data_IF_156821761512
#
_entry.id   IF_156821761512
#
_cell.length_a   1.000
_cell.length_b   1.000
_cell.length_c   1.000
_cell.angle_alpha   90.00
_cell.angle_beta   90.00
_cell.angle_gamma   90.00
#
_symmetry.space_group_name_H-M   'P 1'
#
loop_
_entity.id
_entity.type
_entity.pdbx_description
1 polymer ?
#
# COMPACT_ATOMS: atom_id res chain seq x y z
N UNK A 1 10.07 21.27 1.70
CA UNK A 1 8.69 21.23 1.77
C UNK A 1 8.16 22.30 1.91
N UNK A 2 6.74 22.73 1.03
CA UNK A 2 6.21 23.78 0.74
C UNK A 2 4.61 23.26 1.80
N UNK A 3 4.73 24.05 2.64
CA UNK A 3 3.95 24.05 4.17
C UNK A 3 2.54 24.50 3.44
N UNK A 4 2.37 25.27 2.32
CA UNK A 4 1.37 25.65 1.62
C UNK A 4 0.69 25.11 1.03
N UNK A 5 1.62 24.09 0.74
CA UNK A 5 0.31 23.20 -0.39
C UNK A 5 0.64 21.67 0.71
N UNK A 6 0.93 21.79 1.47
CA UNK A 6 0.60 20.40 2.65
C UNK A 6 -0.74 20.86 3.19
N UNK A 7 -0.81 22.84 3.57
CA UNK A 7 -2.23 22.91 4.09
C UNK A 7 -3.55 23.07 2.94
N UNK A 8 -2.91 23.04 1.68
CA UNK A 8 -4.12 23.00 0.92
C UNK A 8 -4.58 21.61 0.33
N UNK A 9 -3.91 20.99 0.38
CA UNK A 9 -3.83 19.16 0.23
C UNK A 9 -4.90 19.26 1.22
N UNK A 10 -4.72 19.16 2.80
CA UNK A 10 -5.00 18.72 4.09
C UNK A 10 -7.11 19.53 3.83
N UNK A 11 -6.60 20.34 3.49
CA UNK A 11 -8.11 21.80 3.06
C UNK A 11 -8.67 20.19 1.94
N UNK A 12 -8.41 20.02 0.53
CA UNK A 12 -9.06 19.65 -0.18
C UNK A 12 -9.44 17.71 0.23
N UNK A 13 -8.53 17.23 0.97
CA UNK A 13 -9.04 16.14 1.49
C UNK A 13 -10.14 15.67 2.37
N UNK A 14 -9.93 17.34 3.49
CA UNK A 14 -11.46 17.24 4.43
C UNK A 14 -12.29 17.43 3.87
N UNK A 15 -12.37 18.08 2.48
CA UNK A 15 -13.94 18.29 1.88
C UNK A 15 -14.29 17.11 0.93
N UNK A 16 -13.22 17.06 0.49
CA UNK A 16 -13.72 15.21 0.12
C UNK A 16 -14.27 14.50 0.42
N UNK A 17 -13.55 14.25 1.94
CA UNK A 17 -14.41 13.16 3.01
C UNK A 17 -15.23 13.92 3.09
N UNK A 18 -15.90 15.27 3.63
CA UNK A 18 -17.30 15.43 4.05
C UNK A 18 -18.07 15.80 2.80
N UNK A 19 -18.35 15.96 1.73
CA UNK A 19 -18.77 16.73 0.68
C UNK A 19 -19.13 15.42 -0.55
N UNK A 20 -17.97 14.33 -0.65
CA UNK A 20 -18.12 13.34 -1.37
C UNK A 20 -17.59 13.73 -2.64
N UNK A 21 -17.18 12.95 -3.54
CA UNK A 21 -16.62 13.53 -4.77
C UNK A 21 -17.54 14.22 -5.96
N UNK A 22 -17.47 15.24 -5.96
CA UNK A 22 -18.05 16.16 -7.02
C UNK A 22 -17.09 16.50 -8.26
N UNK A 23 -17.62 16.88 -9.69
CA UNK A 23 -16.85 17.60 -10.36
C UNK A 23 -15.86 18.52 -10.25
N UNK A 24 -16.26 19.39 -9.69
CA UNK A 24 -15.42 20.90 -9.76
C UNK A 24 -14.41 20.27 -8.10
N UNK A 25 -14.62 19.22 -6.72
CA UNK A 25 -13.32 18.80 -6.00
C UNK A 25 -12.34 17.77 -6.62
N UNK A 26 -13.24 17.16 -7.71
CA UNK A 26 -12.30 16.20 -8.50
C UNK A 26 -10.92 16.77 -9.34
N UNK A 27 -11.94 18.04 -9.59
CA UNK A 27 -10.83 19.02 -10.75
C UNK A 27 -9.77 19.24 -9.75
N UNK A 28 -10.05 20.61 -8.82
CA UNK A 28 -9.52 20.90 -8.22
C UNK A 28 -8.21 19.98 -7.51
N UNK A 29 -8.90 18.58 -6.84
CA UNK A 29 -8.28 17.48 -6.39
C UNK A 29 -6.81 17.26 -7.32
N UNK A 30 -7.23 16.84 -9.19
CA UNK A 30 -6.70 16.62 -9.89
C UNK A 30 -5.43 17.53 -10.01
N UNK A 31 -5.79 18.78 -9.96
CA UNK A 31 -4.43 19.93 -10.50
C UNK A 31 -3.38 20.36 -9.28
N UNK A 32 -3.74 19.41 -7.69
CA UNK A 32 -3.06 19.39 -6.73
C UNK A 32 -2.47 18.52 -6.91
N UNK A 33 -2.86 17.28 -6.50
CA UNK A 33 -2.02 16.16 -6.75
C UNK A 33 -1.02 15.75 -8.08
N UNK A 34 -1.64 16.35 -8.91
CA UNK A 34 -0.73 16.39 -10.52
C UNK A 34 0.78 17.25 -9.80
N UNK A 35 1.38 17.70 -8.71
CA UNK A 35 2.71 18.49 -8.81
C UNK A 35 2.54 18.04 -7.52
N UNK A 36 2.33 17.27 -6.39
CA UNK A 36 2.50 16.48 -5.25
C UNK A 36 3.62 15.93 -5.06
N UNK A 37 4.49 15.86 -4.06
CA UNK A 37 5.50 15.12 -3.68
C UNK A 37 4.48 13.97 -2.63
N UNK A 38 5.08 12.68 -2.73
CA UNK A 38 4.74 11.61 -1.80
C UNK A 38 4.86 11.89 -0.06
N UNK A 39 5.95 12.96 0.23
CA UNK A 39 6.20 13.67 1.81
C UNK A 39 5.15 14.26 1.58
N UNK A 40 4.38 14.90 1.02
CA UNK A 40 3.58 16.13 1.24
C UNK A 40 2.11 15.55 1.25
N UNK A 41 2.28 14.49 0.79
CA UNK A 41 1.01 13.82 0.49
C UNK A 41 0.59 12.70 1.99
N UNK A 42 1.82 12.15 2.61
CA UNK A 42 1.76 11.55 3.74
C UNK A 42 2.03 11.96 5.21
N UNK A 43 2.21 13.45 4.80
CA UNK A 43 2.32 14.61 5.85
C UNK A 43 0.95 15.35 5.77
N UNK A 44 0.28 15.64 4.81
CA UNK A 44 -1.10 15.87 4.79
C UNK A 44 -2.41 14.68 5.41
N UNK A 45 -1.75 13.25 4.99
CA UNK A 45 -2.79 12.43 5.72
C UNK A 45 -2.42 12.49 6.97
N UNK A 46 -1.27 12.18 7.62
CA UNK A 46 -0.99 12.18 9.13
C UNK A 46 -1.82 13.35 10.18
N UNK A 47 -0.92 14.62 9.26
CA UNK A 47 -2.39 15.91 9.56
C UNK A 47 -3.90 15.76 10.20
N UNK A 48 -4.25 14.90 9.07
CA UNK A 48 -5.71 14.44 8.76
C UNK A 48 -5.98 14.21 10.09
N UNK A 49 -5.41 13.03 10.55
CA UNK A 49 -5.49 11.76 11.53
C UNK A 49 -4.81 12.74 12.48
N UNK A 50 -4.12 13.09 12.99
CA UNK A 50 -4.32 13.93 14.48
C UNK A 50 -5.00 15.03 14.80
N UNK A 51 -5.85 15.71 13.49
CA UNK A 51 -7.13 16.36 13.67
C UNK A 51 -8.45 15.77 13.70
N UNK A 52 -8.44 14.30 14.15
CA UNK A 52 -9.13 13.58 14.90
C UNK A 52 -9.57 12.22 13.66
N UNK A 53 -9.75 12.73 12.54
CA UNK A 53 -10.08 12.00 11.27
C UNK A 53 -10.13 10.52 11.15
N UNK A 54 -10.81 9.71 11.20
CA UNK A 54 -10.73 8.03 11.66
C UNK A 54 -10.16 7.89 10.54
N UNK A 55 -9.11 7.55 10.42
CA UNK A 55 -7.83 6.35 9.06
C UNK A 55 -9.00 5.58 8.37
N UNK A 56 -9.92 5.43 8.56
CA UNK A 56 -11.01 4.48 7.63
C UNK A 56 -11.84 5.31 6.64
N UNK A 57 -11.94 6.49 7.27
CA UNK A 57 -12.90 7.58 6.33
C UNK A 57 -11.74 8.45 5.14
N UNK A 58 -10.49 7.98 5.76
CA UNK A 58 -9.35 8.40 4.54
C UNK A 58 -9.25 7.35 3.09
N UNK A 59 -10.37 5.88 3.17
CA UNK A 59 -10.58 5.03 2.17
C UNK A 59 -11.04 5.61 0.87
N UNK A 60 -12.13 6.40 1.42
CA UNK A 60 -12.68 7.65 0.51
C UNK A 60 -11.72 8.07 -0.67
N UNK A 61 -10.78 8.83 0.19
CA UNK A 61 -9.62 9.42 -0.31
C UNK A 61 -8.71 8.82 -1.36
N UNK A 62 -8.05 7.57 -0.88
CA UNK A 62 -7.97 6.39 -1.93
C UNK A 62 -8.35 6.29 -2.92
N UNK A 63 -9.74 6.07 -2.98
CA UNK A 63 -10.77 6.03 -4.54
C UNK A 63 -10.29 6.66 -5.44
N UNK A 64 -10.49 7.85 -4.80
CA UNK A 64 -10.66 9.36 -5.63
C UNK A 64 -8.56 9.39 -6.19
N UNK A 65 -7.98 9.52 -5.41
CA UNK A 65 -6.69 8.99 -5.79
C UNK A 65 -6.35 8.09 -6.87
N UNK A 66 -7.06 6.78 -6.89
CA UNK A 66 -6.89 5.86 -8.05
C UNK A 66 -7.39 6.12 -8.77
N UNK A 67 -8.54 7.04 -9.04
CA UNK A 67 -9.46 7.42 -10.45
C UNK A 67 -8.26 8.64 -11.33
N UNK A 68 -8.35 9.46 -10.32
CA UNK A 68 -7.43 10.25 -10.57
C UNK A 68 -5.63 10.10 -11.39
N UNK A 69 -5.22 9.15 -10.51
CA UNK A 69 -3.64 8.90 -10.98
C UNK A 69 -3.66 7.69 -11.78
N UNK A 70 -4.82 7.20 -12.11
CA UNK A 70 -5.04 5.57 -12.86
C UNK A 70 -4.26 5.81 -14.03
N UNK A 71 -4.79 7.34 -14.91
CA UNK A 71 -3.58 7.30 -16.33
C UNK A 71 -1.95 7.69 -16.11
N UNK A 72 -1.49 7.72 -14.83
CA UNK A 72 -0.18 8.08 -14.77
C UNK A 72 0.45 6.64 -14.55
N UNK A 73 -0.13 5.33 -14.07
CA UNK A 73 0.15 4.36 -13.92
C UNK A 73 0.26 3.88 -15.42
N UNK A 74 -0.49 3.78 -15.92
CA UNK A 74 -0.89 3.37 -17.30
C UNK A 74 0.35 4.13 -18.30
N UNK A 75 1.05 5.18 -18.65
CA UNK A 75 1.75 5.69 -18.94
C UNK A 75 3.02 5.29 -18.33
N UNK A 76 3.54 5.27 -17.27
CA UNK A 76 4.55 4.13 -16.56
C UNK A 76 4.60 2.94 -17.05
N UNK A 77 3.74 1.98 -17.61
CA UNK A 77 3.27 0.54 -17.67
C UNK A 77 3.71 0.64 -19.34
N UNK A 78 3.47 1.90 -19.94
CA UNK A 78 3.89 1.86 -21.54
C UNK A 78 4.96 2.63 -21.67
N UNK A 79 6.03 2.62 -20.49
CA UNK A 79 6.92 3.37 -20.97
C UNK A 79 8.46 2.40 -20.59
N UNK A 80 7.95 1.48 -19.93
CA UNK A 80 8.71 0.23 -19.17
C UNK A 80 8.44 -0.88 -19.84
N UNK A 81 9.93 -1.88 -20.11
CA UNK A 81 9.73 -3.04 -20.94
C UNK A 81 8.77 -4.15 -20.28
N UNK A 82 8.22 -5.41 -20.46
CA UNK A 82 7.93 -6.69 -20.00
C UNK A 82 9.40 -7.25 -18.70
N UNK A 83 9.15 -7.23 -17.72
CA UNK A 83 10.65 -7.91 -16.94
C UNK A 83 11.58 -6.68 -16.67
N UNK A 84 11.13 -5.10 -16.56
CA UNK A 84 12.05 -4.47 -15.93
C UNK A 84 11.46 -4.44 -14.26
N UNK A 85 12.63 -3.97 -13.94
CA UNK A 85 12.83 -3.89 -12.05
C UNK A 85 10.89 -3.53 -11.52
N UNK A 86 10.72 -2.14 -12.13
CA UNK A 86 9.48 -1.51 -11.97
C UNK A 86 7.91 -2.54 -12.38
N UNK A 87 8.40 -3.08 -13.55
CA UNK A 87 6.72 -3.67 -14.12
C UNK A 87 6.68 -4.94 -13.07
N UNK A 88 8.20 -5.30 -12.37
CA UNK A 88 7.67 -6.67 -11.83
C UNK A 88 6.98 -5.90 -10.47
N UNK A 89 7.47 -4.88 -9.66
CA UNK A 89 6.95 -4.85 -8.60
C UNK A 89 5.23 -4.16 -9.02
N UNK A 90 5.36 -3.71 -10.14
CA UNK A 90 3.56 -3.18 -10.30
C UNK A 90 2.76 -4.18 -10.23
N UNK A 91 3.51 -6.18 -10.95
CA UNK A 91 2.83 -7.08 -11.28
C UNK A 91 2.27 -7.84 -9.82
N UNK A 92 3.06 -7.43 -9.04
CA UNK A 92 3.25 -8.08 -7.66
C UNK A 92 2.27 -7.21 -6.96
N UNK A 93 2.37 -5.80 -6.73
CA UNK A 93 1.48 -5.06 -6.48
C UNK A 93 -0.16 -5.04 -6.87
N UNK A 94 -0.34 -5.69 -7.82
CA UNK A 94 -1.66 -5.97 -8.52
C UNK A 94 -2.24 -7.18 -7.59
N UNK A 95 -1.21 -8.14 -7.50
CA UNK A 95 -1.33 -9.34 -6.66
C UNK A 95 -1.79 -8.92 -5.48
N UNK A 96 -0.84 -8.29 -4.52
CA UNK A 96 -1.50 -7.96 -3.08
C UNK A 96 -2.60 -7.11 -2.52
N UNK A 97 -3.21 -6.47 -3.67
CA UNK A 97 -4.23 -5.73 -3.79
C UNK A 97 -5.50 -7.13 -4.07
N UNK A 98 -5.90 -8.03 -4.76
CA UNK A 98 -6.36 -9.13 -4.57
C UNK A 98 -6.53 -9.90 -2.97
N UNK A 99 -5.44 -10.00 -2.62
CA UNK A 99 -5.10 -10.45 -1.45
C UNK A 99 -5.77 -9.85 -0.61
N UNK A 100 -5.09 -8.41 -0.27
CA UNK A 100 -6.18 -7.74 0.66
C UNK A 100 -7.95 -7.27 0.36
N UNK A 101 -8.45 -7.57 -0.95
CA UNK A 101 -10.00 -7.82 -1.52
C UNK A 101 -10.19 -8.68 -0.57
N UNK A 102 -9.46 -9.94 -1.16
CA UNK A 102 -9.55 -11.12 -0.51
C UNK A 102 -10.09 -11.56 1.36
N UNK A 103 -8.72 -10.48 2.64
CA UNK A 103 -8.97 -10.13 3.26
C UNK A 103 -10.00 -9.70 3.80
N UNK A 104 -10.31 -8.55 3.45
CA UNK A 104 -12.07 -8.04 3.29
C UNK A 104 -13.11 -8.49 3.80
N UNK A 105 -13.03 -9.74 2.43
CA UNK A 105 -14.07 -10.77 2.22
C UNK A 105 -14.02 -11.94 3.33
N UNK A 106 -13.40 -12.48 3.68
CA UNK A 106 -13.07 -12.89 4.81
C UNK A 106 -13.42 -12.66 6.43
N UNK A 107 -12.88 -11.33 6.81
CA UNK A 107 -13.09 -10.41 7.61
C UNK A 107 -14.50 -10.38 7.70
N UNK A 108 -15.33 -10.05 6.71
CA UNK A 108 -16.62 -9.97 6.75
C UNK A 108 -17.55 -11.07 6.86
N UNK A 109 -17.29 -11.81 6.46
CA UNK A 109 -17.35 -13.69 7.07
C UNK A 109 -17.35 -13.81 8.65
N UNK A 110 -15.96 -13.59 8.75
CA UNK A 110 -15.69 -13.83 10.16
C UNK A 110 -16.48 -12.96 11.16
N UNK A 111 -16.77 -11.73 11.21
CA UNK A 111 -17.61 -11.13 11.72
C UNK A 111 -19.02 -11.56 11.97
N UNK A 112 -19.42 -12.39 10.75
CA UNK A 112 -21.14 -12.63 11.14
C UNK A 112 -21.13 -14.09 11.30
N UNK A 113 -19.68 -14.58 12.39
CA UNK A 113 -20.32 -16.06 12.52
C UNK A 113 -20.58 -15.26 14.15
N UNK A 114 -21.14 -16.73 14.66
CA UNK A 114 -21.64 -16.85 15.94
C UNK A 114 -20.82 -17.83 17.37
N UNK A 115 -19.82 -18.73 16.88
CA UNK A 115 -18.98 -19.70 17.44
C UNK A 115 -17.45 -20.01 16.31
N UNK A 116 -16.86 -20.23 16.90
CA UNK A 116 -15.89 -21.05 16.10
C UNK A 116 -16.19 -22.09 15.44
N UNK A 117 -17.32 -23.08 15.51
CA UNK A 117 -17.63 -24.20 15.16
C UNK A 117 -18.04 -24.18 13.91
N UNK A 118 -18.62 -22.86 13.66
CA UNK A 118 -19.23 -22.69 12.65
C UNK A 118 -18.51 -22.30 11.37
N UNK A 119 -17.09 -21.89 11.83
CA UNK A 119 -16.32 -21.07 10.60
C UNK A 119 -15.43 -21.31 10.94
N UNK A 120 -14.82 -22.65 11.23
CA UNK A 120 -13.24 -23.21 10.67
C UNK A 120 -12.54 -22.81 8.88
N UNK A 121 -13.65 -23.00 8.43
CA UNK A 121 -13.29 -22.81 6.39
C UNK A 121 -12.73 -20.94 6.54
N UNK A 122 -13.69 -20.72 7.39
CA UNK A 122 -13.21 -18.79 7.31
C UNK A 122 -12.00 -18.91 7.68
N UNK A 123 -11.94 -19.41 9.07
CA UNK A 123 -10.01 -19.28 9.51
C UNK A 123 -9.37 -19.85 8.90
N UNK A 124 -9.43 -20.67 8.31
CA UNK A 124 -8.28 -21.57 7.43
C UNK A 124 -7.82 -20.53 6.33
N UNK A 125 -9.26 -20.36 5.56
CA UNK A 125 -9.06 -19.53 4.61
C UNK A 125 -7.79 -17.78 5.31
N UNK A 126 -8.31 -17.46 6.67
CA UNK A 126 -7.45 -16.04 6.92
C UNK A 126 -5.99 -16.66 7.13
N UNK A 127 -5.64 -17.80 7.45
CA UNK A 127 -4.10 -18.20 7.13
C UNK A 127 -3.90 -18.43 5.97
N UNK A 128 -4.45 -18.71 5.24
CA UNK A 128 -3.70 -18.72 3.73
C UNK A 128 -3.54 -17.37 3.00
N UNK A 129 -4.71 -16.60 3.22
CA UNK A 129 -4.79 -14.92 2.71
C UNK A 129 -3.97 -13.76 3.32
N UNK A 130 -3.38 -14.34 4.73
CA UNK A 130 -2.01 -13.69 5.67
C UNK A 130 -0.67 -13.89 5.10
N UNK A 131 -1.01 -15.80 4.68
CA UNK A 131 0.76 -15.88 4.77
C UNK A 131 1.27 -15.74 3.21
N UNK A 132 0.14 -15.52 1.98
CA UNK A 132 0.22 -14.65 0.91
C UNK A 132 0.75 -13.47 0.92
N UNK A 133 -0.24 -12.61 1.96
CA UNK A 133 0.16 -11.15 2.19
C UNK A 133 1.82 -10.90 2.94
N UNK A 134 2.18 -11.88 3.61
CA UNK A 134 3.18 -12.11 4.61
C UNK A 134 4.57 -12.40 3.27
N UNK A 135 3.93 -12.90 2.42
CA UNK A 135 4.76 -13.78 1.14
C UNK A 135 5.59 -12.34 0.25
N UNK A 136 5.15 -11.57 0.68
CA UNK A 136 5.32 -9.49 -0.02
C UNK A 136 6.54 -9.09 0.52
N UNK A 137 7.16 -10.15 1.57
CA UNK A 137 8.16 -9.37 2.43
C UNK A 137 9.99 -9.29 1.14
N UNK A 138 9.88 -10.53 0.33
CA UNK A 138 10.90 -10.43 -1.03
C UNK A 138 10.46 -9.37 -1.64
N UNK A 139 9.16 -8.48 -1.67
CA UNK A 139 9.03 -7.53 -2.46
C UNK A 139 9.39 -5.87 -1.83
N UNK A 140 8.96 -6.08 -0.86
CA UNK A 140 10.02 -4.59 0.49
C UNK A 140 10.75 -4.67 0.27
N UNK A 141 11.83 -6.20 0.60
CA UNK A 141 13.44 -6.12 0.51
C UNK A 141 14.04 -5.38 -0.64
N UNK A 142 13.46 -5.97 -1.62
CA UNK A 142 13.95 -5.19 -3.06
C UNK A 142 13.81 -4.08 -3.37
N UNK A 143 12.73 -3.05 -2.83
CA UNK A 143 12.24 -1.95 -2.91
C UNK A 143 13.47 -1.03 -1.93
N UNK A 144 13.46 -1.91 -0.67
CA UNK A 144 14.29 -1.32 0.40
C UNK A 144 16.04 -1.77 0.10
N UNK A 145 16.28 -2.18 -0.33
CA UNK A 145 17.78 -2.80 -0.39
C UNK A 145 18.41 -2.62 -2.05
N UNK A 146 17.34 -2.17 -2.81
CA UNK A 146 17.69 -2.04 -4.35
C UNK A 146 17.22 -0.93 -4.74
N UNK A 147 15.88 -0.47 -5.07
CA UNK A 147 15.23 0.56 -5.46
C UNK A 147 15.34 2.11 -4.71
N UNK A 148 15.35 2.16 -3.15
CA UNK A 148 15.43 2.74 -1.90
C UNK A 148 16.83 3.43 -2.40
N UNK A 149 17.63 2.48 -1.73
CA UNK A 149 18.95 2.93 -2.28
C UNK A 149 19.69 3.73 -3.14
N UNK A 150 19.11 3.53 -4.06
CA UNK A 150 19.35 4.06 -5.85
C UNK A 150 18.85 5.03 -5.96
N UNK A 151 17.89 5.46 -5.34
CA UNK A 151 16.96 6.64 -4.91
C UNK A 151 17.54 7.81 -4.15
N UNK A 152 17.93 7.29 -2.99
CA UNK A 152 18.71 7.50 -1.96
C UNK A 152 19.94 8.12 -2.15
N UNK A 153 20.56 7.71 -3.60
CA UNK A 153 22.04 8.13 -3.78
C UNK A 153 21.81 9.21 -4.63
N UNK A 154 20.36 9.37 -4.79
CA UNK A 154 20.16 10.30 -5.88
C UNK A 154 19.64 11.74 -5.41
N UNK A 155 19.49 11.55 -3.97
CA UNK A 155 19.32 12.63 -2.84
C UNK A 155 17.71 12.77 -2.72
N UNK A 156 17.04 11.57 -2.96
CA UNK A 156 15.66 10.82 -2.80
C UNK A 156 15.28 10.15 -1.27
N UNK A 157 15.82 11.03 -0.52
CA UNK A 157 15.93 10.53 0.77
C UNK A 157 14.62 10.51 1.71
N UNK A 158 13.61 11.58 1.58
CA UNK A 158 12.62 11.74 1.84
C UNK A 158 11.47 10.54 2.01
N UNK A 159 11.48 10.79 1.10
CA UNK A 159 10.10 9.42 0.61
C UNK A 159 10.87 7.87 0.86
N UNK A 160 11.62 7.70 0.48
CA UNK A 160 11.84 6.25 0.92
C UNK A 160 12.07 6.06 2.20
N UNK A 161 12.62 6.71 3.12
CA UNK A 161 12.41 7.03 4.74
C UNK A 161 10.89 6.57 5.52
N UNK A 162 10.17 6.97 4.66
CA UNK A 162 8.71 7.01 5.06
C UNK A 162 8.16 5.86 4.45
N UNK A 163 8.57 5.01 3.43
CA UNK A 163 8.32 3.67 3.05
C UNK A 163 8.61 2.97 3.91
N UNK A 164 10.05 2.63 4.69
CA UNK A 164 10.58 2.59 5.34
C UNK A 164 9.71 2.01 6.74
N UNK A 165 9.48 3.45 7.08
CA UNK A 165 8.61 3.28 8.62
C UNK A 165 7.12 2.32 8.00
N UNK A 166 6.84 2.52 7.51
CA UNK A 166 5.42 2.39 6.44
C UNK A 166 5.59 0.70 6.54
N UNK A 167 6.54 0.19 6.07
CA UNK A 167 7.06 -1.49 5.81
C UNK A 167 7.24 -1.87 7.37
N UNK A 168 7.68 -1.29 7.96
CA UNK A 168 8.23 -1.48 9.65
C UNK A 168 6.93 -2.30 10.38
N UNK A 169 5.77 -1.32 10.22
CA UNK A 169 4.54 -0.99 10.75
C UNK A 169 3.77 -2.26 10.18
N UNK A 170 3.56 -2.65 8.68
CA UNK A 170 2.64 -2.93 8.29
C UNK A 170 3.27 -5.09 8.52
N UNK A 171 4.56 -4.69 8.02
CA UNK A 171 5.06 -6.19 8.80
C UNK A 171 5.01 -6.62 10.46
N UNK A 172 4.84 -5.79 11.35
CA UNK A 172 4.76 -6.30 12.68
C UNK A 172 2.74 -6.68 12.53
N UNK A 173 2.02 -5.59 11.77
CA UNK A 173 1.39 -6.29 11.88
C UNK A 173 0.45 -7.31 10.88
N UNK A 174 0.95 -7.39 10.07
CA UNK A 174 1.02 -8.74 9.19
C UNK A 174 1.63 -9.76 10.15
N UNK A 175 2.34 -10.07 10.73
CA UNK A 175 2.91 -11.14 11.81
C UNK A 175 1.96 -11.53 13.16
N UNK A 176 1.47 -10.21 13.48
CA UNK A 176 0.43 -10.30 14.36
C UNK A 176 -1.40 -11.13 13.90
N UNK A 177 -1.49 -10.42 12.90
CA UNK A 177 -2.97 -11.06 12.15
C UNK A 177 -2.38 -12.62 11.67
N UNK A 178 -1.26 -13.11 11.25
CA UNK A 178 -0.67 -14.61 11.44
C UNK A 178 -0.90 -15.08 13.06
N UNK A 179 -0.70 -14.43 13.73
CA UNK A 179 0.04 -15.22 14.89
C UNK A 179 -1.81 -15.26 15.49
N UNK A 180 -3.11 -14.53 15.56
CA UNK A 180 -4.03 -14.69 15.90
C UNK A 180 -4.93 -15.63 15.48
N UNK A 181 -4.96 -15.75 13.91
CA UNK A 181 -5.29 -16.84 12.96
C UNK A 181 -4.66 -18.75 13.67
N UNK A 182 -3.57 -18.64 13.68
CA UNK A 182 -2.88 -20.18 14.51
C UNK A 182 -3.37 -19.82 15.71
N UNK A 183 -3.63 -19.28 16.73
CA UNK A 183 -3.63 -19.37 17.88
C UNK A 183 -5.32 -18.77 18.42
N UNK A 184 -6.17 -18.78 17.29
CA UNK A 184 -7.69 -18.59 17.07
C UNK A 184 -8.56 -19.49 18.13
N UNK A 185 -7.70 -21.25 18.58
CA UNK A 185 -8.66 -21.45 19.52
C UNK A 185 -8.36 -21.56 21.23
N UNK A 186 -7.08 -21.03 21.52
CA UNK A 186 -6.64 -20.23 23.19
C UNK A 186 -7.65 -19.11 23.18
N UNK A 187 -7.69 -18.33 22.12
CA UNK A 187 -8.66 -16.62 22.42
C UNK A 187 -9.89 -17.56 22.54
N UNK A 188 -10.72 -15.99 23.29
CA UNK A 188 -12.16 -15.82 23.32
C UNK A 188 -12.89 -15.67 22.02
N UNK A 189 -13.55 -16.00 21.44
CA UNK A 189 -14.21 -15.77 20.19
C UNK A 189 -14.47 -14.81 20.38
N UNK A 190 -15.22 -13.72 21.04
CA UNK A 190 -15.44 -12.50 20.71
C UNK A 190 -14.48 -11.43 20.66
N UNK A 191 -13.40 -11.76 21.29
CA UNK A 191 -11.96 -11.12 21.38
C UNK A 191 -10.98 -11.36 19.66
N UNK A 192 -11.07 -12.81 19.60
CA UNK A 192 -10.69 -13.38 17.96
C UNK A 192 -11.65 -12.44 17.23
N UNK A 193 -12.40 -12.41 17.23
CA UNK A 193 -13.39 -11.08 16.14
C UNK A 193 -13.46 -9.74 16.29
N UNK A 194 -13.04 -8.95 17.56
CA UNK A 194 -12.18 -7.42 17.51
C UNK A 194 -11.48 -7.28 17.11
N UNK A 195 -10.12 -8.55 17.58
CA UNK A 195 -8.73 -8.41 16.93
C UNK A 195 -8.41 -8.86 15.55
N UNK A 196 -8.97 -9.80 14.62
CA UNK A 196 -9.39 -9.86 13.89
C UNK A 196 -9.48 -8.69 12.90
N UNK A 197 -10.71 -7.99 13.20
CA UNK A 197 -11.51 -6.81 12.69
C UNK A 197 -10.10 -5.44 12.21
N UNK A 198 -9.96 -5.40 13.76
CA UNK A 198 -8.91 -3.81 13.19
C UNK A 198 -7.95 -3.85 12.93
N UNK A 199 -6.89 -5.58 13.35
CA UNK A 199 -5.84 -5.73 12.65
C UNK A 199 -6.13 -5.95 10.85
N UNK A 200 -7.60 -6.75 10.28
CA UNK A 200 -7.54 -6.69 9.04
C UNK A 200 -7.69 -5.18 8.04
N UNK A 201 -8.45 -4.49 9.20
CA UNK A 201 -8.99 -3.15 8.06
C UNK A 201 -7.39 -2.42 8.41
N UNK A 202 -6.94 -2.48 9.61
CA UNK A 202 -5.22 -1.44 9.39
C UNK A 202 -4.36 -2.16 8.13
N UNK A 203 -4.37 -3.30 8.54
CA UNK A 203 -3.54 -3.56 7.24
C UNK A 203 -4.26 -3.45 5.88
N UNK A 204 -5.39 -3.54 5.48
CA UNK A 204 -6.23 -3.09 4.03
C UNK A 204 -5.87 -1.87 3.51
N UNK A 205 -6.29 -1.12 5.09
CA UNK A 205 -5.71 -0.06 4.49
C UNK A 205 -4.69 0.89 4.13
N UNK A 206 -3.83 0.42 5.14
CA UNK A 206 -2.61 1.03 4.95
C UNK A 206 -1.55 0.35 4.07
N UNK A 207 -2.19 -0.74 3.81
CA UNK A 207 -1.47 -1.66 2.41
C UNK A 207 -1.63 -0.86 1.34
N UNK A 208 -2.94 -0.48 0.91
CA UNK A 208 -3.55 0.00 -0.31
C UNK A 208 -2.79 1.51 -0.33
N UNK A 209 -2.91 2.21 0.77
CA UNK A 209 -2.46 3.51 0.38
C UNK A 209 -1.11 3.50 0.12
N UNK A 210 0.00 2.64 0.84
CA UNK A 210 1.47 2.34 0.27
C UNK A 210 1.38 1.69 -1.26
N UNK A 211 1.04 1.13 -1.46
CA UNK A 211 1.07 0.83 -3.03
C UNK A 211 0.14 1.88 -3.57
N UNK A 212 -0.09 2.41 -3.45
CA UNK A 212 -0.57 3.85 -4.40
C UNK A 212 0.32 4.54 -4.17
N UNK A 213 0.62 5.01 -3.05
CA UNK A 213 2.43 5.98 -3.13
C UNK A 213 3.21 5.70 -3.89
N UNK A 214 3.54 4.10 -3.98
CA UNK A 214 4.73 3.64 -4.55
C UNK A 214 4.31 3.67 -5.75
N UNK A 215 2.95 3.17 -6.68
CA UNK A 215 2.52 2.89 -8.03
C UNK A 215 2.49 4.39 -8.55
N UNK A 216 2.13 5.39 -8.01
CA UNK A 216 1.43 6.71 -8.96
C UNK A 216 2.76 7.89 -8.09
N UNK A 217 3.35 8.00 -7.06
CA UNK A 217 4.57 8.60 -6.95
C UNK A 217 6.02 8.13 -6.84
N UNK A 218 6.66 6.93 -6.08
CA UNK A 218 7.38 6.66 -5.67
C UNK A 218 8.05 6.45 -6.99
N UNK A 219 7.48 5.11 -7.93
CA UNK A 219 7.84 4.66 -9.24
C UNK A 219 8.21 5.58 -10.64
N UNK A 220 7.15 6.59 -10.29
CA UNK A 220 7.67 7.74 -11.79
C UNK A 220 8.59 8.31 -11.43
N UNK A 221 8.80 8.55 -9.76
CA UNK A 221 10.16 9.61 -9.78
C UNK A 221 11.09 8.81 -9.65
N UNK A 222 11.12 7.77 -9.56
CA UNK A 222 12.16 6.86 -9.73
C UNK A 222 12.72 6.94 -10.75
N UNK A 223 11.75 6.35 -11.78
CA UNK A 223 12.10 6.50 -13.40
C UNK A 223 12.54 7.92 -13.75
N UNK A 224 12.08 8.77 -13.72
CA UNK A 224 12.39 10.34 -13.74
C UNK A 224 14.12 10.57 -13.08
N UNK A 225 14.22 9.49 -12.60
CA UNK A 225 15.41 10.03 -11.85
C UNK A 225 16.61 8.89 -12.30
N UNK A 226 16.45 8.21 -12.48
CA UNK A 226 17.56 7.08 -12.98
C UNK A 226 17.43 6.62 -14.19
N UNK A 227 18.44 7.35 -15.32
CA UNK A 227 18.11 7.22 -16.65
C UNK A 227 18.97 6.64 -17.64
N UNK A 228 19.92 5.70 -16.81
CA UNK A 228 20.86 5.24 -17.44
C UNK A 228 20.25 3.44 -16.90
N UNK A 229 20.00 2.93 -18.58
CA UNK A 229 19.56 1.71 -18.48
C UNK A 229 20.42 0.43 -18.03
N UNK A 230 22.04 0.61 -17.69
CA UNK A 230 22.52 -0.50 -16.95
C UNK A 230 22.10 0.06 -15.40
N UNK A 231 22.13 1.14 -14.87
CA UNK A 231 21.34 0.84 -13.32
C UNK A 231 20.24 -0.03 -13.59
N UNK A 232 19.23 0.49 -14.34
CA UNK A 232 18.16 -0.87 -13.90
C UNK A 232 18.85 -1.98 -14.16
N UNK A 233 19.59 -2.65 -14.95
CA UNK A 233 20.07 -3.94 -15.53
C UNK A 233 20.70 -4.26 -14.18
N UNK A 234 21.87 -3.38 -13.77
CA UNK A 234 22.34 -3.69 -12.14
C UNK A 234 21.37 -4.02 -11.15
N UNK A 235 20.43 -3.39 -11.00
CA UNK A 235 19.28 -3.74 -10.02
C UNK A 235 18.19 -4.75 -10.57
N UNK A 236 18.55 -5.29 -11.57
CA UNK A 236 17.37 -6.43 -11.88
C UNK A 236 18.38 -7.60 -11.50
N UNK A 237 19.79 -7.52 -11.28
CA UNK A 237 20.58 -8.84 -10.96
C UNK A 237 20.63 -8.28 -9.08
N UNK A 238 21.07 -7.47 -8.24
CA UNK A 238 20.43 -7.60 -7.18
C UNK A 238 19.34 -7.68 -6.68
N UNK A 239 17.72 -7.36 -7.07
CA UNK A 239 16.63 -8.09 -7.27
C UNK A 239 17.04 -9.73 -7.35
N UNK A 240 17.10 -10.24 -8.27
CA UNK A 240 17.31 -11.47 -8.44
C UNK A 240 18.01 -12.18 -7.15
N UNK A 241 19.28 -11.46 -6.41
CA UNK A 241 20.32 -12.20 -5.72
C UNK A 241 18.76 -12.22 -4.15
N UNK A 242 17.99 -11.07 -4.07
CA UNK A 242 17.05 -11.23 -2.85
C UNK A 242 16.08 -11.78 -3.20
N UNK A 243 15.57 -12.44 -4.22
CA UNK A 243 14.56 -13.56 -4.77
C UNK A 243 13.23 -12.28 -5.02
N UNK A 244 12.15 -13.18 -5.44
CA UNK A 244 10.85 -12.70 -5.62
C UNK A 244 9.53 -13.16 -4.79
N UNK A 245 8.48 -12.85 -4.84
CA UNK A 245 7.10 -13.50 -4.14
C UNK A 245 7.01 -14.65 -4.51
N UNK A 246 6.49 -15.21 -4.08
CA UNK A 246 5.44 -16.93 -4.61
C UNK A 246 4.64 -16.67 -5.80
N UNK A 247 4.47 -15.47 -5.47
CA UNK A 247 2.94 -15.27 -6.89
C UNK A 247 3.59 -14.12 -7.69
N UNK A 248 5.13 -13.96 -7.66
CA UNK A 248 5.12 -13.21 -8.65
C UNK A 248 5.67 -13.61 -10.45
N UNK A 249 4.31 -13.21 -11.21
CA UNK A 249 4.57 -14.20 -12.59
C UNK A 249 5.65 -14.08 -13.56
N UNK A 250 5.44 -15.38 -13.56
CA UNK A 250 6.52 -15.46 -14.61
C UNK A 250 6.85 -15.11 -15.54
N UNK A 251 8.21 -14.25 -16.17
CA UNK A 251 7.83 -13.83 -16.93
C UNK A 251 8.28 -14.55 -18.47
#
# INVERSE_FOLDING_TARGET
MNNERIKNLTEVLQKLNKDGLTEELRKEALEIVADINPIELSVAEQNLIEEGMNPQDLRHLCDVHMEVLKDELDKIRTKIEKGHVVDTFINEHDKILEFLTELESINSKIQKLEKYDDGLDEIEALKIVVDNILDAENHHQREERVLFDEMEEREITGPTRIMRMEHDDLRAKKKQLRHIAEEFSKIQFDEFKEQVDDISKYIVFNLRDHIFKENYILYPTAIESIKEKEIWDEMKLRCDEIGYCGFTPEL
#
